data_IF_317765891557
#
_entry.id   IF_317765891557
#
_cell.length_a   1.000
_cell.length_b   1.000
_cell.length_c   1.000
_cell.angle_alpha   90.00
_cell.angle_beta   90.00
_cell.angle_gamma   90.00
#
_symmetry.space_group_name_H-M   'P 1'
#
loop_
_entity.id
_entity.type
_entity.pdbx_description
1 polymer ?
#
# COMPACT_ATOMS: atom_id res chain seq x y z
N UNK A 1 -30.03 -21.52 53.32
CA UNK A 1 -30.71 -20.04 51.93
C UNK A 1 -28.98 -20.11 50.89
N UNK A 2 -29.58 -20.87 50.20
CA UNK A 2 -28.30 -20.72 48.89
C UNK A 2 -28.96 -20.63 46.94
N UNK A 3 -30.53 -20.77 47.38
CA UNK A 3 -31.45 -20.20 46.29
C UNK A 3 -31.29 -18.88 45.52
N UNK A 4 -31.14 -17.82 46.65
CA UNK A 4 -30.87 -16.53 45.90
C UNK A 4 -29.36 -15.90 45.51
N UNK A 5 -28.55 -16.96 45.80
CA UNK A 5 -27.08 -16.34 45.50
C UNK A 5 -26.87 -16.97 44.00
N UNK A 6 -27.57 -18.11 43.64
CA UNK A 6 -27.67 -19.32 42.59
C UNK A 6 -28.09 -18.18 41.28
N UNK A 7 -29.33 -17.44 41.62
CA UNK A 7 -30.01 -16.47 40.74
C UNK A 7 -28.96 -15.21 40.55
N UNK A 8 -28.24 -14.84 41.59
CA UNK A 8 -27.36 -13.55 41.11
C UNK A 8 -26.19 -14.24 40.47
N UNK A 9 -25.81 -15.66 40.69
CA UNK A 9 -24.90 -16.42 39.24
C UNK A 9 -24.93 -16.27 38.32
N UNK A 10 -26.37 -16.82 37.99
CA UNK A 10 -26.96 -16.90 36.76
C UNK A 10 -27.07 -15.35 35.89
N UNK A 11 -27.72 -14.72 36.42
CA UNK A 11 -28.09 -12.84 36.12
C UNK A 11 -26.60 -12.12 35.78
N UNK A 12 -25.66 -12.28 36.46
CA UNK A 12 -24.41 -12.26 36.06
C UNK A 12 -23.46 -13.09 35.09
N UNK A 13 -23.72 -14.07 34.49
CA UNK A 13 -23.24 -14.76 33.21
C UNK A 13 -23.82 -14.40 32.38
N UNK A 14 -25.90 -14.92 32.81
CA UNK A 14 -26.19 -13.72 31.24
C UNK A 14 -25.52 -12.23 30.93
N UNK A 15 -25.35 -11.23 31.63
CA UNK A 15 -24.76 -10.28 31.49
C UNK A 15 -23.52 -10.16 31.06
N UNK A 16 -22.84 -11.03 31.18
CA UNK A 16 -21.21 -10.97 30.66
C UNK A 16 -21.85 -11.60 29.37
N UNK A 17 -22.09 -12.79 28.88
CA UNK A 17 -22.24 -13.11 27.74
C UNK A 17 -23.19 -11.75 26.96
N UNK A 18 -24.11 -11.41 27.20
CA UNK A 18 -24.19 -9.99 26.30
C UNK A 18 -23.42 -9.24 26.53
N UNK A 19 -22.70 -8.62 27.38
CA UNK A 19 -21.68 -7.81 27.24
C UNK A 19 -21.26 -8.34 25.97
N UNK A 20 -20.34 -9.35 26.01
CA UNK A 20 -19.40 -10.00 24.71
C UNK A 20 -19.83 -9.92 23.44
N UNK A 21 -21.31 -10.41 23.60
CA UNK A 21 -22.35 -10.44 21.91
C UNK A 21 -22.62 -9.24 21.54
N UNK A 22 -22.46 -8.04 22.58
CA UNK A 22 -22.80 -6.54 22.40
C UNK A 22 -21.40 -5.79 21.43
N UNK A 23 -20.28 -6.51 22.04
CA UNK A 23 -18.54 -6.09 22.02
C UNK A 23 -18.43 -7.04 20.58
N UNK A 24 -18.73 -8.34 20.58
CA UNK A 24 -18.30 -8.62 19.22
C UNK A 24 -19.36 -8.40 17.57
N UNK A 25 -20.89 -8.13 18.27
CA UNK A 25 -21.69 -7.38 17.01
C UNK A 25 -21.17 -5.85 16.85
N UNK A 26 -20.59 -4.75 17.55
CA UNK A 26 -19.83 -3.59 17.50
C UNK A 26 -18.70 -4.04 16.65
N UNK A 27 -17.53 -5.05 16.43
CA UNK A 27 -16.77 -5.22 15.86
C UNK A 27 -17.35 -5.64 14.18
N UNK A 28 -18.39 -6.02 13.95
CA UNK A 28 -18.69 -6.83 12.73
C UNK A 28 -18.92 -5.17 11.98
N UNK A 29 -19.97 -4.43 12.57
CA UNK A 29 -20.25 -3.08 12.24
C UNK A 29 -19.67 -2.26 11.79
N UNK A 30 -18.33 -2.17 12.39
CA UNK A 30 -16.81 -1.60 12.13
C UNK A 30 -15.95 -1.75 11.02
N UNK A 31 -16.10 -2.79 10.97
CA UNK A 31 -15.55 -3.47 9.68
C UNK A 31 -15.89 -3.05 8.32
N UNK A 32 -17.31 -3.35 8.28
CA UNK A 32 -17.85 -3.23 7.25
C UNK A 32 -17.94 -1.79 6.77
N UNK A 33 -17.68 -0.36 7.28
CA UNK A 33 -17.38 0.89 6.76
C UNK A 33 -16.47 1.23 6.29
N UNK A 34 -15.36 0.19 6.04
CA UNK A 34 -14.10 0.56 5.71
C UNK A 34 -14.56 0.41 4.25
N UNK A 35 -14.55 1.13 3.35
CA UNK A 35 -15.03 0.90 1.47
C UNK A 35 -14.12 0.99 0.57
N UNK A 36 -12.79 2.15 1.51
CA UNK A 36 -11.48 3.26 0.81
C UNK A 36 -9.83 2.42 1.42
N UNK A 37 -8.97 2.74 0.60
CA UNK A 37 -7.67 2.76 1.05
C UNK A 37 -7.38 3.36 2.51
N UNK A 38 -8.01 4.97 2.46
CA UNK A 38 -7.56 6.18 3.79
C UNK A 38 -8.45 5.54 4.76
N UNK A 39 -9.71 5.31 4.75
CA UNK A 39 -10.30 4.78 5.61
C UNK A 39 -9.78 2.99 6.46
N UNK A 40 -9.07 2.53 5.70
CA UNK A 40 -8.45 1.20 6.24
C UNK A 40 -7.38 1.77 6.92
N UNK A 41 -6.32 2.35 6.20
CA UNK A 41 -5.37 3.17 6.99
C UNK A 41 -5.47 3.52 8.14
N UNK A 42 -6.45 4.56 8.22
CA UNK A 42 -6.82 5.48 9.52
C UNK A 42 -7.33 4.60 10.37
N UNK A 43 -8.27 3.36 9.91
CA UNK A 43 -8.50 2.28 11.04
C UNK A 43 -7.00 1.73 11.82
N UNK A 44 -5.85 1.91 11.50
CA UNK A 44 -4.71 1.40 11.61
C UNK A 44 -4.55 -0.36 11.37
N UNK A 45 -5.32 -0.68 10.40
CA UNK A 45 -4.85 -1.53 9.33
C UNK A 45 -3.26 -1.66 9.04
N UNK A 46 -2.85 -2.83 8.74
CA UNK A 46 -1.10 -2.68 8.28
C UNK A 46 -1.41 -2.34 6.52
N UNK A 47 -0.53 -1.10 6.25
CA UNK A 47 -0.09 -0.97 5.04
C UNK A 47 1.20 -1.59 4.41
N UNK A 48 1.26 -1.88 3.48
CA UNK A 48 2.43 -2.46 2.35
C UNK A 48 2.77 -1.01 2.05
N UNK A 49 4.18 -0.93 2.38
CA UNK A 49 5.42 -0.48 1.30
C UNK A 49 5.16 -0.97 -0.06
N UNK A 50 3.95 -1.39 -0.90
CA UNK A 50 4.38 -1.45 -2.25
C UNK A 50 3.92 -0.37 -2.58
N UNK A 51 4.50 0.29 -3.81
CA UNK A 51 3.31 1.22 -4.91
C UNK A 51 2.84 0.41 -6.05
N UNK A 52 1.37 0.24 -5.76
CA UNK A 52 0.53 1.73 -5.50
C UNK A 52 0.87 0.61 -3.74
N UNK A 53 0.32 1.59 -3.17
CA UNK A 53 0.46 1.20 -1.60
C UNK A 53 -0.90 0.36 -1.22
N UNK A 54 -0.79 -0.34 -0.57
CA UNK A 54 -1.98 -1.69 -0.35
C UNK A 54 -2.27 -1.52 1.17
N UNK A 55 -3.39 -1.60 1.63
CA UNK A 55 -3.92 -1.85 3.14
C UNK A 55 -4.98 -2.75 3.20
N UNK A 56 -4.66 -4.16 4.10
CA UNK A 56 -5.55 -5.02 4.71
C UNK A 56 -6.02 -5.21 6.06
N UNK A 57 -7.10 -5.41 5.45
CA UNK A 57 -8.23 -5.55 6.62
C UNK A 57 -8.32 -7.40 7.14
N UNK A 58 -8.93 -7.29 8.74
CA UNK A 58 -8.55 -8.17 8.85
C UNK A 58 -9.42 -9.55 8.95
N UNK A 59 -10.63 -8.95 7.75
CA UNK A 59 -11.31 -9.84 7.19
C UNK A 59 -11.17 -10.66 6.22
N UNK A 60 -10.05 -9.99 5.31
CA UNK A 60 -9.26 -10.10 4.23
C UNK A 60 -9.39 -9.41 3.00
N UNK A 61 -10.25 -8.47 3.21
CA UNK A 61 -10.03 -7.11 2.09
C UNK A 61 -8.71 -6.97 2.02
N UNK A 62 -8.37 -6.22 0.74
CA UNK A 62 -7.61 -5.37 0.30
C UNK A 62 -7.85 -4.45 -0.61
N UNK A 63 -7.72 -2.99 -0.32
CA UNK A 63 -7.59 -1.90 -0.83
C UNK A 63 -6.64 -1.30 -1.30
N UNK A 64 -6.18 -1.28 -2.36
CA UNK A 64 -5.23 -0.40 -2.99
C UNK A 64 -5.57 1.06 -3.12
N UNK A 65 -4.28 1.59 -2.97
CA UNK A 65 -4.02 2.98 -3.27
C UNK A 65 -4.73 3.18 -4.86
N UNK A 66 -5.63 4.33 -5.46
CA UNK A 66 -5.46 5.09 -6.85
C UNK A 66 -4.53 5.67 -7.03
N UNK A 67 -4.13 5.01 -8.18
CA UNK A 67 -3.09 6.37 -8.45
C UNK A 67 -3.40 6.92 -9.83
N UNK A 68 -2.95 7.64 -10.04
CA UNK A 68 -3.59 8.86 -11.18
C UNK A 68 -2.53 8.01 -12.73
N UNK A 69 -2.79 7.04 -13.22
CA UNK A 69 -2.33 6.37 -14.72
C UNK A 69 -2.80 7.01 -15.74
N UNK A 70 -1.96 7.35 -16.18
CA UNK A 70 -1.81 8.18 -17.43
C UNK A 70 -2.29 7.96 -18.49
N UNK A 71 -3.17 7.49 -18.70
CA UNK A 71 -3.99 7.12 -19.95
C UNK A 71 -5.57 7.36 -20.07
N UNK A 72 -5.89 8.65 -21.04
CA UNK A 72 -6.76 8.31 -21.47
C UNK A 72 -7.81 9.10 -20.90
N UNK A 73 -7.64 10.51 -19.86
CA UNK A 73 -8.57 11.22 -19.47
C UNK A 73 -7.30 12.15 -18.30
N UNK A 74 -7.90 13.28 -18.43
CA UNK A 74 -7.25 14.59 -17.63
C UNK A 74 -6.60 13.96 -16.11
N UNK A 75 -5.30 12.91 -16.65
CA UNK A 75 -4.69 12.48 -15.23
C UNK A 75 -3.11 13.06 -15.03
N UNK A 76 -2.73 14.05 -14.61
CA UNK A 76 -1.27 14.38 -14.31
C UNK A 76 -0.77 13.24 -13.69
N UNK A 77 0.01 12.68 -14.30
CA UNK A 77 1.62 12.01 -13.69
C UNK A 77 1.97 12.76 -12.83
N UNK A 78 2.64 11.93 -11.76
CA UNK A 78 2.82 12.79 -10.38
C UNK A 78 3.60 14.24 -10.88
N UNK A 79 3.68 15.75 -11.07
CA UNK A 79 4.31 16.59 -11.11
C UNK A 79 4.97 17.00 -9.98
N UNK A 80 5.68 16.40 -9.22
CA UNK A 80 6.50 16.59 -8.25
C UNK A 80 8.22 16.29 -8.85
N UNK A 81 9.00 17.27 -8.85
CA UNK A 81 10.81 16.68 -8.64
C UNK A 81 11.18 15.84 -7.66
N UNK A 82 11.93 14.43 -8.98
CA UNK A 82 12.10 13.46 -8.07
C UNK A 82 14.06 13.99 -7.21
N UNK A 83 14.12 13.19 -6.16
CA UNK A 83 15.95 14.14 -6.12
C UNK A 83 16.62 13.49 -6.95
N UNK A 84 16.45 12.32 -7.41
CA UNK A 84 17.81 11.28 -8.61
C UNK A 84 16.94 10.93 -9.97
N UNK A 85 17.06 11.09 -10.93
CA UNK A 85 17.04 10.14 -11.99
C UNK A 85 18.61 9.08 -12.11
N UNK A 86 18.33 8.08 -11.79
CA UNK A 86 19.22 6.82 -12.18
C UNK A 86 18.87 5.82 -12.92
N UNK A 87 20.37 5.83 -13.98
CA UNK A 87 20.16 4.68 -15.19
C UNK A 87 21.33 3.64 -14.88
N UNK A 88 20.49 2.51 -14.10
CA UNK A 88 21.74 1.21 -14.38
C UNK A 88 21.95 0.67 -15.32
N UNK A 89 23.04 0.63 -15.63
CA UNK A 89 24.04 0.06 -16.79
C UNK A 89 24.58 -1.08 -16.20
N UNK A 90 24.64 -1.68 -14.54
CA UNK A 90 25.36 -2.96 -14.27
C UNK A 90 25.07 -3.90 -14.94
N UNK A 91 26.20 -4.72 -15.25
CA UNK A 91 26.15 -5.72 -16.16
C UNK A 91 25.42 -6.67 -15.23
N UNK A 92 24.32 -7.48 -16.04
CA UNK A 92 23.50 -8.32 -15.47
C UNK A 92 24.23 -9.93 -15.56
N UNK A 93 24.38 -11.31 -14.51
CA UNK A 93 24.86 -12.11 -14.44
C UNK A 93 23.64 -12.43 -15.41
N UNK A 94 23.69 -13.00 -15.97
CA UNK A 94 22.31 -14.49 -16.93
C UNK A 94 22.44 -15.37 -16.87
N UNK A 95 22.38 -16.66 -15.57
CA UNK A 95 22.64 -17.34 -15.16
C UNK A 95 22.22 -18.89 -16.47
N UNK A 96 21.87 -18.64 -17.35
CA UNK A 96 22.00 -19.54 -18.68
C UNK A 96 22.54 -19.46 -19.84
N UNK A 97 24.36 -18.71 -19.36
CA UNK A 97 24.98 -18.51 -20.42
C UNK A 97 24.03 -17.88 -21.23
N UNK A 98 23.16 -17.07 -21.26
CA UNK A 98 22.79 -16.57 -22.58
C UNK A 98 23.39 -14.79 -22.36
N UNK A 99 23.60 -14.57 -23.74
CA UNK A 99 24.22 -12.87 -23.80
C UNK A 99 22.72 -11.87 -23.22
N UNK A 100 21.81 -12.32 -23.42
CA UNK A 100 20.68 -11.22 -23.30
C UNK A 100 19.60 -12.19 -22.51
N UNK A 101 19.36 -11.43 -21.41
CA UNK A 101 18.15 -12.17 -20.52
C UNK A 101 17.06 -10.56 -20.24
N UNK A 102 16.00 -11.14 -21.11
CA UNK A 102 15.11 -10.14 -20.68
C UNK A 102 14.38 -9.92 -19.44
N UNK A 103 15.14 -10.62 -18.30
CA UNK A 103 14.69 -10.16 -16.93
C UNK A 103 15.59 -8.84 -16.64
N UNK A 104 17.04 -8.96 -17.04
CA UNK A 104 17.57 -7.74 -17.02
C UNK A 104 17.73 -6.08 -17.74
N UNK A 105 16.93 -6.63 -19.16
CA UNK A 105 16.70 -5.01 -20.00
C UNK A 105 15.53 -4.30 -19.60
N UNK A 106 14.79 -4.83 -19.72
CA UNK A 106 13.51 -4.34 -19.39
C UNK A 106 13.67 -3.09 -17.35
N UNK A 107 13.44 -2.01 -17.50
CA UNK A 107 13.29 -0.36 -16.53
C UNK A 107 14.58 -0.37 -15.49
N UNK A 108 15.63 -0.23 -16.37
CA UNK A 108 17.10 0.21 -16.18
C UNK A 108 17.38 1.46 -15.94
N UNK A 109 15.93 2.30 -16.11
CA UNK A 109 15.69 4.18 -15.15
C UNK A 109 14.80 3.87 -14.39
N UNK A 110 15.04 4.43 -13.69
CA UNK A 110 14.20 5.16 -12.01
C UNK A 110 14.38 6.04 -11.18
N UNK A 111 13.63 7.00 -10.58
CA UNK A 111 13.86 7.97 -9.92
C UNK A 111 13.78 7.75 -8.21
N UNK A 112 14.59 8.84 -7.52
CA UNK A 112 14.57 8.46 -6.05
C UNK A 112 13.74 9.79 -6.13
N UNK A 113 13.16 9.08 -4.67
CA UNK A 113 11.99 10.57 -4.24
C UNK A 113 12.26 9.82 -2.62
N UNK A 114 12.38 10.91 -1.72
CA UNK A 114 12.83 11.10 -0.36
C UNK A 114 13.87 9.80 0.21
N UNK A 115 14.85 9.25 -0.93
CA UNK A 115 15.39 8.21 -0.94
C UNK A 115 15.09 6.89 -1.01
N UNK A 116 13.71 6.49 -1.96
CA UNK A 116 13.12 5.09 -1.98
C UNK A 116 13.33 5.45 -3.62
N UNK A 117 13.21 3.91 -4.00
CA UNK A 117 13.32 4.07 -5.53
C UNK A 117 11.68 4.25 -6.34
N UNK A 118 11.25 4.55 -7.20
CA UNK A 118 10.28 5.26 -8.21
C UNK A 118 10.37 4.63 -9.35
N UNK A 119 8.73 4.05 -9.96
CA UNK A 119 9.23 3.94 -11.31
C UNK A 119 8.77 4.92 -12.22
N UNK A 120 9.26 5.00 -13.54
CA UNK A 120 8.98 5.73 -14.48
C UNK A 120 7.63 6.44 -14.66
N UNK A 121 7.08 5.38 -14.92
CA UNK A 121 5.67 5.51 -15.05
C UNK A 121 4.71 5.93 -14.49
N UNK A 122 5.25 6.29 -12.90
CA UNK A 122 4.73 7.28 -11.99
C UNK A 122 4.33 8.52 -11.78
N UNK A 123 4.99 8.90 -12.70
CA UNK A 123 5.62 10.46 -13.02
C UNK A 123 5.19 11.08 -15.06
N UNK A 124 4.72 12.21 -14.43
CA UNK A 124 4.89 13.01 -16.00
C UNK A 124 6.49 13.19 -16.33
N UNK A 125 7.10 12.01 -16.70
CA UNK A 125 8.63 12.09 -17.20
C UNK A 125 8.50 13.54 -18.03
N UNK A 126 7.84 13.78 -19.16
CA UNK A 126 7.65 15.51 -19.92
C UNK A 126 7.92 16.60 -18.81
N UNK A 127 7.28 16.60 -17.98
CA UNK A 127 7.01 17.57 -17.11
C UNK A 127 8.55 17.47 -16.13
N UNK A 128 8.57 16.69 -15.93
CA UNK A 128 10.33 16.47 -15.14
C UNK A 128 10.83 16.67 -15.23
N UNK A 129 10.93 16.61 -16.55
CA UNK A 129 12.25 17.16 -17.61
C UNK A 129 12.26 18.88 -17.83
N UNK A 130 11.23 19.37 -18.07
CA UNK A 130 11.18 20.50 -18.56
C UNK A 130 11.14 21.36 -16.98
N UNK A 131 11.07 20.81 -15.80
CA UNK A 131 10.60 21.51 -14.41
C UNK A 131 11.54 21.49 -13.34
N UNK A 132 12.39 20.56 -13.73
CA UNK A 132 13.44 19.98 -12.64
C UNK A 132 15.02 19.76 -13.10
N UNK A 133 15.82 20.62 -12.36
CA UNK A 133 17.26 20.57 -12.85
C UNK A 133 17.95 19.43 -12.55
N UNK A 134 17.29 18.07 -13.04
CA UNK A 134 17.79 17.21 -12.90
C UNK A 134 18.76 16.33 -13.82
N UNK A 135 20.17 15.82 -13.75
CA UNK A 135 20.79 15.02 -14.66
C UNK A 135 20.76 13.61 -14.67
N UNK A 136 20.64 12.42 -15.75
CA UNK A 136 20.44 11.11 -15.32
C UNK A 136 22.32 11.08 -14.92
N UNK A 137 22.13 10.26 -13.44
CA UNK A 137 23.31 9.89 -12.84
C UNK A 137 22.92 8.02 -13.73
N UNK A 138 24.47 8.04 -14.47
CA UNK A 138 24.74 6.62 -14.73
C UNK A 138 25.49 6.03 -13.88
N UNK A 139 24.83 4.79 -13.06
CA UNK A 139 25.45 3.30 -12.63
C UNK A 139 25.71 2.31 -13.33
N UNK A 140 27.08 2.02 -13.07
CA UNK A 140 27.79 1.30 -13.85
C UNK A 140 28.37 0.03 -12.63
#
# INVERSE_FOLDING_TARGET
MHKKNWYFLITFVLLTVIIIFLIMFARQNYIRGIVDFESCADAGYPVMKSYPRQCRTSDGRLFVEEIPSGNGDNRVGLESCPDEWIRNEMPCVCLDGKENCESCQNNREYFIVDGERRELNEYNVTWVEENCELEKTIVY
#
